data_IF_509560147297
#
_entry.id   IF_509560147297
#
_cell.length_a   1.000
_cell.length_b   1.000
_cell.length_c   1.000
_cell.angle_alpha   90.00
_cell.angle_beta   90.00
_cell.angle_gamma   90.00
#
_symmetry.space_group_name_H-M   'P 1'
#
loop_
_entity.id
_entity.type
_entity.pdbx_description
1 polymer ?
#
# COMPACT_ATOMS: atom_id res chain seq x y z
N UNK A 1 -14.10 -12.63 -14.11
CA UNK A 1 -13.29 -11.41 -13.29
C UNK A 1 -11.58 -11.96 -13.73
N UNK A 2 -10.99 -10.77 -13.63
CA UNK A 2 -9.38 -11.70 -13.06
C UNK A 2 -9.36 -11.25 -12.09
N UNK A 3 -8.73 -12.15 -11.26
CA UNK A 3 -8.15 -12.31 -9.92
C UNK A 3 -6.40 -12.13 -9.96
N UNK A 4 -6.17 -10.49 -10.03
CA UNK A 4 -3.93 -10.31 -9.91
C UNK A 4 -3.46 -10.85 -8.69
N UNK A 5 -2.80 -11.48 -8.50
CA UNK A 5 -1.75 -11.29 -7.24
C UNK A 5 -0.46 -10.36 -7.50
N UNK A 6 0.17 -9.83 -6.28
CA UNK A 6 1.37 -9.10 -7.07
C UNK A 6 2.60 -9.69 -7.59
N UNK A 7 3.61 -9.11 -8.24
CA UNK A 7 4.18 -9.66 -8.62
C UNK A 7 5.67 -9.20 -7.64
N UNK A 8 6.74 -9.71 -7.42
CA UNK A 8 8.02 -9.70 -6.61
C UNK A 8 8.31 -8.11 -6.77
N UNK A 9 8.38 -7.89 -8.07
CA UNK A 9 9.04 -6.39 -8.27
C UNK A 9 7.83 -4.86 -7.39
N UNK A 10 6.64 -5.32 -7.69
CA UNK A 10 6.23 -4.38 -6.87
C UNK A 10 5.97 -4.88 -5.41
N UNK A 11 6.24 -6.17 -4.79
CA UNK A 11 5.92 -6.01 -3.68
C UNK A 11 7.61 -5.66 -2.89
N UNK A 12 8.89 -5.47 -3.84
CA UNK A 12 10.23 -4.90 -3.80
C UNK A 12 10.03 -3.53 -3.48
N UNK A 13 9.13 -3.22 -4.23
CA UNK A 13 9.10 -1.24 -3.96
C UNK A 13 8.09 -1.53 -2.49
N UNK A 14 7.43 -1.83 -2.43
CA UNK A 14 6.31 -1.80 -1.22
C UNK A 14 7.15 -1.86 -0.18
N UNK A 15 8.28 -2.95 -0.06
CA UNK A 15 9.37 -3.45 1.17
C UNK A 15 10.48 -1.75 1.12
N UNK A 16 10.64 -1.06 0.24
CA UNK A 16 11.28 0.21 0.19
C UNK A 16 10.53 0.70 0.83
N UNK A 17 9.34 1.33 0.57
CA UNK A 17 8.45 2.39 1.00
C UNK A 17 8.32 1.83 2.55
N UNK A 18 8.31 0.92 3.07
CA UNK A 18 7.74 0.61 4.15
C UNK A 18 9.08 0.57 5.04
N UNK A 19 10.12 0.52 4.63
CA UNK A 19 11.11 -0.08 5.35
C UNK A 19 11.43 -0.97 6.42
N UNK A 20 12.18 -1.54 7.07
CA UNK A 20 12.50 -3.08 7.35
C UNK A 20 13.38 -2.78 9.25
N UNK A 21 12.51 -3.26 10.17
CA UNK A 21 12.97 -3.80 11.42
C UNK A 21 13.17 -5.23 11.17
N UNK A 22 14.01 -5.32 11.42
CA UNK A 22 14.46 -7.26 12.15
C UNK A 22 14.25 -7.71 13.50
N UNK A 23 14.15 -6.50 14.11
CA UNK A 23 13.75 -6.70 15.51
C UNK A 23 12.59 -5.58 15.65
N UNK A 24 11.34 -6.36 16.93
CA UNK A 24 9.89 -5.65 17.49
C UNK A 24 10.61 -4.31 18.44
N UNK A 25 9.91 -3.33 17.60
CA UNK A 25 9.62 -2.15 18.49
C UNK A 25 8.45 -1.71 18.45
N UNK A 26 8.35 -0.46 18.99
CA UNK A 26 6.66 0.06 19.11
C UNK A 26 7.11 1.63 18.75
N UNK A 27 6.82 2.12 17.64
CA UNK A 27 7.03 3.40 17.26
C UNK A 27 6.67 4.70 17.76
N UNK A 28 5.39 4.28 18.69
CA UNK A 28 5.47 5.51 19.70
C UNK A 28 5.10 5.03 21.20
N UNK A 29 5.51 4.96 22.57
CA UNK A 29 5.47 3.83 23.65
C UNK A 29 3.90 3.73 24.02
N UNK A 30 2.78 4.52 23.43
CA UNK A 30 1.56 4.36 23.67
C UNK A 30 0.54 3.53 22.73
N UNK A 31 1.34 2.89 21.57
CA UNK A 31 1.08 1.71 20.74
C UNK A 31 0.50 0.26 22.03
N UNK A 32 -0.37 -0.35 21.59
CA UNK A 32 -0.87 -1.13 21.82
C UNK A 32 -0.19 -2.61 21.93
N UNK A 33 0.56 -2.69 20.50
CA UNK A 33 1.36 -3.79 20.02
C UNK A 33 2.27 -3.56 19.92
N UNK A 34 3.43 -4.05 19.51
CA UNK A 34 4.40 -4.17 18.46
C UNK A 34 4.46 -3.88 16.94
N UNK A 35 5.60 -3.94 16.50
CA UNK A 35 5.57 -3.32 14.95
C UNK A 35 7.06 -4.43 14.88
N UNK A 36 7.16 -5.14 13.59
CA UNK A 36 8.32 -6.06 13.19
C UNK A 36 8.31 -5.99 11.64
N UNK A 37 9.39 -6.29 11.12
CA UNK A 37 9.66 -6.56 9.53
C UNK A 37 9.15 -5.31 9.28
N UNK A 38 8.13 -5.40 7.77
CA UNK A 38 7.85 -4.22 6.96
C UNK A 38 6.46 -3.79 7.24
N UNK A 39 6.69 -3.50 8.82
CA UNK A 39 5.59 -2.68 9.36
C UNK A 39 4.10 -4.03 9.99
N UNK A 40 4.86 -4.85 9.77
CA UNK A 40 3.45 -6.24 10.64
C UNK A 40 3.35 -5.44 12.16
N UNK A 41 1.81 -5.22 12.30
CA UNK A 41 1.29 -4.76 13.57
C UNK A 41 0.67 -5.72 13.93
N UNK A 42 0.78 -6.59 15.66
CA UNK A 42 -0.27 -6.94 16.39
C UNK A 42 -0.21 -7.53 17.33
N UNK A 43 -1.34 -8.11 18.16
CA UNK A 43 -0.64 -8.75 19.18
C UNK A 43 0.01 -10.34 19.17
N UNK A 44 0.57 -10.50 17.56
CA UNK A 44 1.43 -11.85 17.41
C UNK A 44 3.00 -11.19 17.27
N UNK A 45 3.28 -10.36 17.22
CA UNK A 45 4.66 -9.63 17.51
C UNK A 45 4.77 -9.71 19.45
N UNK A 46 6.18 -9.96 19.56
CA UNK A 46 6.56 -9.86 21.28
C UNK A 46 7.42 -9.13 21.11
N UNK A 47 7.45 -8.66 22.64
CA UNK A 47 8.79 -7.91 22.77
C UNK A 47 10.06 -8.44 22.34
N UNK A 48 11.31 -7.92 21.82
CA UNK A 48 12.32 -8.48 21.83
C UNK A 48 12.36 -9.29 20.31
N UNK A 49 11.63 -9.54 19.79
CA UNK A 49 10.99 -10.71 18.66
C UNK A 49 12.05 -10.03 18.01
N UNK A 50 12.69 -11.24 17.31
CA UNK A 50 13.63 -10.87 16.44
C UNK A 50 12.77 -12.28 14.73
N UNK A 51 13.16 -11.62 13.67
CA UNK A 51 12.99 -12.58 12.81
C UNK A 51 14.13 -12.05 11.48
N UNK A 52 14.41 -13.13 10.17
CA UNK A 52 15.07 -13.00 9.29
C UNK A 52 14.23 -12.07 8.03
N UNK A 53 14.68 -11.23 7.40
CA UNK A 53 14.12 -10.84 5.98
C UNK A 53 12.99 -11.68 5.28
N UNK A 54 13.66 -12.78 5.45
CA UNK A 54 12.70 -13.91 4.20
C UNK A 54 11.33 -13.76 5.61
N UNK A 55 11.29 -14.59 6.97
CA UNK A 55 10.61 -14.23 7.66
C UNK A 55 9.84 -12.90 7.23
N UNK A 56 10.19 -11.79 7.26
CA UNK A 56 9.66 -10.39 7.19
C UNK A 56 8.69 -10.39 5.95
N UNK A 57 9.38 -10.88 5.06
CA UNK A 57 9.24 -10.90 3.64
C UNK A 57 7.51 -11.81 3.46
N UNK A 58 7.74 -12.72 3.95
CA UNK A 58 6.14 -13.35 4.68
C UNK A 58 5.05 -13.06 4.99
N UNK A 59 5.69 -12.14 6.39
CA UNK A 59 4.78 -11.36 6.79
C UNK A 59 4.19 -10.19 5.81
N UNK A 60 5.13 -9.65 5.26
CA UNK A 60 4.20 -8.56 4.41
C UNK A 60 3.46 -8.99 2.99
N UNK A 61 3.92 -10.30 2.55
CA UNK A 61 3.09 -11.11 1.62
C UNK A 61 1.60 -11.61 2.13
N UNK A 62 1.58 -11.90 3.41
CA UNK A 62 0.51 -12.37 3.98
C UNK A 62 -0.46 -11.04 4.47
N UNK A 63 0.33 -10.11 5.05
CA UNK A 63 -0.54 -8.38 5.61
C UNK A 63 -1.18 -8.25 3.99
N UNK A 64 -0.54 -8.49 2.91
CA UNK A 64 -0.76 -7.66 1.65
C UNK A 64 -2.38 -8.49 0.97
N UNK A 65 -2.23 -9.68 1.05
CA UNK A 65 -3.41 -10.79 0.87
C UNK A 65 -5.17 -9.97 1.40
N UNK A 66 -5.40 -9.68 2.15
CA UNK A 66 -6.81 -8.64 2.13
C UNK A 66 -6.64 -7.46 1.17
N UNK A 67 -5.77 -6.90 1.00
CA UNK A 67 -5.97 -5.30 0.31
C UNK A 67 -5.51 -6.25 -1.05
N UNK A 68 -5.47 -7.13 -1.81
CA UNK A 68 -5.10 -7.66 -3.10
C UNK A 68 -7.00 -7.92 -2.90
N UNK A 69 -7.11 -9.02 -1.91
CA UNK A 69 -8.83 -9.49 -2.15
C UNK A 69 -9.98 -8.36 -2.52
N UNK A 70 -9.30 -7.52 -1.40
CA UNK A 70 -10.13 -6.37 -1.64
C UNK A 70 -10.32 -5.35 -3.34
N UNK A 71 -9.31 -5.65 -3.71
CA UNK A 71 -9.11 -4.06 -4.83
C UNK A 71 -9.18 -5.43 -6.00
N UNK A 72 -9.32 -6.31 -5.97
CA UNK A 72 -9.64 -7.97 -7.12
C UNK A 72 -11.09 -7.64 -6.80
N UNK A 73 -11.89 -7.42 -5.99
CA UNK A 73 -12.89 -7.71 -5.29
C UNK A 73 -13.90 -6.25 -6.22
N UNK A 74 -13.24 -4.89 -6.04
CA UNK A 74 -14.10 -3.97 -6.44
C UNK A 74 -14.04 -4.48 -8.09
N UNK A 75 -14.10 -4.91 -8.82
CA UNK A 75 -14.12 -4.79 -10.51
C UNK A 75 -13.82 -3.97 -11.22
N UNK A 76 -12.45 -3.52 -10.73
CA UNK A 76 -12.26 -2.17 -11.25
C UNK A 76 -11.10 -2.06 -12.32
N UNK A 77 -10.03 -3.01 -12.12
CA UNK A 77 -8.97 -3.67 -12.77
C UNK A 77 -8.80 -4.31 -13.86
N UNK A 78 -8.77 -3.80 -14.64
CA UNK A 78 -8.43 -4.47 -16.42
C UNK A 78 -6.79 -4.74 -16.96
N UNK A 79 -6.22 -4.03 -16.20
CA UNK A 79 -4.77 -4.55 -15.97
C UNK A 79 -4.03 -4.55 -15.03
N UNK A 80 -2.80 -5.61 -15.01
CA UNK A 80 -2.33 -5.99 -13.52
C UNK A 80 -1.48 -4.42 -13.07
N UNK A 81 -1.50 -3.13 -14.00
CA UNK A 81 -0.47 -2.54 -13.30
C UNK A 81 -1.36 -1.65 -12.26
N UNK A 82 -3.00 -1.69 -12.65
CA UNK A 82 -3.85 -0.74 -12.29
C UNK A 82 -4.15 -1.44 -11.05
N UNK A 83 -4.12 -2.84 -10.40
CA UNK A 83 -4.07 -3.56 -9.66
C UNK A 83 -3.34 -3.28 -8.59
N UNK A 84 -1.64 -3.65 -9.33
CA UNK A 84 -0.63 -3.12 -7.75
C UNK A 84 -0.48 -1.69 -7.62
N UNK A 85 -0.82 -0.40 -8.19
CA UNK A 85 -1.13 0.44 -7.55
C UNK A 85 -2.04 0.47 -7.00
N UNK A 86 -3.14 0.28 -6.91
CA UNK A 86 -4.38 0.54 -5.84
C UNK A 86 -4.37 -0.35 -4.82
N UNK A 87 -3.35 -1.56 -4.46
CA UNK A 87 -3.16 -2.23 -3.40
C UNK A 87 -2.60 -1.83 -2.80
N UNK A 88 -0.74 -1.18 -3.39
CA UNK A 88 -0.10 -0.33 -2.63
C UNK A 88 -1.29 1.17 -2.22
N UNK A 89 -1.90 1.57 -2.61
CA UNK A 89 -2.64 2.82 -2.27
C UNK A 89 -3.59 2.14 -0.37
N UNK A 90 -3.97 0.99 -1.17
CA UNK A 90 -5.42 0.65 -0.02
C UNK A 90 -3.88 0.22 0.93
N UNK A 91 -3.37 -0.31 0.65
CA UNK A 91 -2.18 -1.12 2.02
C UNK A 91 -1.69 0.49 2.84
N UNK A 92 -1.24 1.22 2.12
CA UNK A 92 -0.81 2.57 3.23
C UNK A 92 -1.80 3.58 3.68
N UNK A 93 -3.29 3.32 2.70
CA UNK A 93 -4.32 4.36 3.30
C UNK A 93 -5.13 3.92 3.94
N UNK A 94 -5.77 2.63 3.72
CA UNK A 94 -6.82 1.54 4.04
C UNK A 94 -8.11 1.41 3.33
N UNK A 95 -8.80 0.24 3.57
CA UNK A 95 -9.56 0.18 2.23
C UNK A 95 -10.41 0.96 2.29
N UNK A 96 -10.81 1.67 3.59
CA UNK A 96 -12.05 2.92 3.12
C UNK A 96 -11.99 3.69 2.97
N UNK A 97 -10.46 4.20 2.83
CA UNK A 97 -10.01 5.30 2.13
C UNK A 97 -10.37 5.05 1.11
N UNK A 98 -9.25 4.27 0.15
CA UNK A 98 -9.86 4.02 -1.26
C UNK A 98 -11.34 3.56 -1.71
N UNK A 99 -11.91 2.92 -0.67
CA UNK A 99 -13.76 2.51 -1.05
C UNK A 99 -14.42 3.98 -1.16
N UNK A 100 -13.98 4.72 -0.74
CA UNK A 100 -15.05 6.17 -0.44
C UNK A 100 -14.39 7.26 -1.23
N UNK A 101 -12.74 7.20 -1.91
CA UNK A 101 -12.23 8.01 -2.76
C UNK A 101 -12.73 8.34 -3.83
N UNK A 102 -12.52 9.92 -3.80
CA UNK A 102 -13.25 10.26 -5.51
C UNK A 102 -12.06 9.88 -6.60
N UNK A 103 -10.75 9.13 -6.05
CA UNK A 103 -10.14 8.67 -7.19
C UNK A 103 -10.76 7.47 -7.67
N UNK A 104 -11.64 6.58 -6.46
CA UNK A 104 -12.48 5.13 -7.02
C UNK A 104 -13.04 5.73 -8.21
N UNK A 105 -14.04 6.57 -8.18
CA UNK A 105 -15.22 7.19 -8.29
C UNK A 105 -14.97 7.38 -9.71
N UNK A 106 -13.77 8.43 -9.53
CA UNK A 106 -13.42 8.52 -11.22
C UNK A 106 -12.75 7.52 -12.33
N UNK A 107 -12.15 5.92 -11.19
CA UNK A 107 -11.72 5.10 -12.37
C UNK A 107 -13.34 4.37 -12.74
N UNK A 108 -13.90 4.31 -11.85
CA UNK A 108 -14.91 3.67 -11.95
C UNK A 108 -15.93 4.80 -13.06
N UNK A 109 -15.99 6.26 -13.56
CA UNK A 109 -16.39 6.62 -14.31
C UNK A 109 -15.50 6.88 -15.97
N UNK A 110 -14.16 6.29 -16.20
CA UNK A 110 -13.72 5.89 -16.60
C UNK A 110 -12.77 7.68 -16.98
N UNK A 111 -12.20 8.17 -15.73
CA UNK A 111 -12.29 9.93 -16.53
C UNK A 111 -10.73 9.77 -17.02
N UNK A 112 -10.34 11.06 -17.70
CA UNK A 112 -9.23 11.17 -18.64
C UNK A 112 -7.76 10.46 -17.62
N UNK A 113 -6.41 10.66 -18.15
CA UNK A 113 -5.59 10.14 -17.28
C UNK A 113 -5.13 11.65 -16.43
N UNK A 114 -5.43 12.60 -16.75
CA UNK A 114 -4.53 13.55 -15.73
C UNK A 114 -6.09 13.85 -14.37
N UNK A 115 -6.76 13.60 -14.58
CA UNK A 115 -7.78 13.87 -13.59
C UNK A 115 -8.00 12.72 -12.35
N UNK A 116 -7.03 11.82 -12.57
CA UNK A 116 -6.80 9.85 -12.02
C UNK A 116 -5.80 10.45 -11.36
N UNK A 117 -4.69 10.81 -11.86
CA UNK A 117 -3.31 11.35 -11.38
C UNK A 117 -3.72 12.29 -10.20
N UNK A 118 -4.42 13.59 -10.66
CA UNK A 118 -4.76 14.47 -9.44
C UNK A 118 -5.15 14.35 -8.16
N UNK A 119 -6.11 13.12 -8.35
CA UNK A 119 -6.80 12.29 -7.34
C UNK A 119 -5.75 11.35 -6.39
N UNK A 120 -4.97 10.71 -7.07
CA UNK A 120 -4.04 10.00 -6.49
C UNK A 120 -2.94 11.08 -5.46
N UNK A 121 -2.42 12.41 -6.14
CA UNK A 121 -1.48 13.65 -5.39
C UNK A 121 -2.50 13.97 -4.35
N UNK A 122 -3.75 14.02 -4.25
CA UNK A 122 -4.59 14.43 -2.76
C UNK A 122 -4.10 13.73 -1.55
N UNK A 123 -3.67 12.57 -1.41
CA UNK A 123 -3.42 12.20 -0.26
C UNK A 123 -2.09 12.18 0.15
N UNK A 124 -1.54 12.96 0.09
CA UNK A 124 0.18 13.37 0.65
C UNK A 124 0.05 14.11 2.04
N UNK A 125 -0.81 13.93 2.96
CA UNK A 125 -0.81 14.91 4.14
C UNK A 125 -1.32 13.61 5.09
N UNK A 126 0.26 13.68 6.36
CA UNK A 126 -0.53 13.18 7.50
C UNK A 126 -0.40 14.10 8.62
N UNK A 127 -1.65 14.18 10.05
CA UNK A 127 -1.98 14.78 10.88
C UNK A 127 -1.49 16.28 10.35
N UNK A 128 -2.04 16.53 9.49
CA UNK A 128 -2.33 18.01 8.59
C UNK A 128 -1.03 18.36 7.99
N UNK A 129 0.62 17.60 7.54
CA UNK A 129 1.24 18.33 7.44
C UNK A 129 1.43 17.19 5.88
N UNK A 130 1.94 18.06 5.03
CA UNK A 130 2.68 17.32 3.71
C UNK A 130 3.43 16.69 3.75
N UNK A 131 3.96 15.08 3.66
CA UNK A 131 5.11 14.31 3.60
C UNK A 131 5.78 14.05 2.33
N UNK A 132 6.97 14.68 2.15
CA UNK A 132 7.41 14.23 1.01
C UNK A 132 7.82 13.26 0.53
N UNK A 133 7.68 11.60 1.81
CA UNK A 133 7.61 9.85 1.22
C UNK A 133 5.83 10.37 1.02
N UNK A 134 5.00 10.84 1.86
CA UNK A 134 3.75 10.55 0.60
C UNK A 134 3.34 11.45 -0.45
N UNK A 135 4.04 12.33 -0.84
CA UNK A 135 4.28 12.71 -2.14
C UNK A 135 5.00 11.74 -3.21
N UNK A 136 5.96 11.30 -3.11
CA UNK A 136 6.81 10.22 -3.78
C UNK A 136 5.77 8.69 -4.12
N UNK A 137 5.30 8.60 -2.82
CA UNK A 137 4.67 6.89 -3.02
C UNK A 137 3.68 7.54 -3.74
N UNK A 138 2.89 8.61 -3.71
CA UNK A 138 1.65 8.64 -4.59
C UNK A 138 1.93 9.08 -6.01
N UNK A 139 3.43 9.25 -6.32
CA UNK A 139 3.53 9.75 -7.62
C UNK A 139 3.63 8.49 -8.23
N UNK A 140 4.56 7.23 -7.57
CA UNK A 140 4.78 6.36 -8.09
C UNK A 140 3.60 5.08 -8.03
N UNK A 141 2.56 5.70 -7.46
CA UNK A 141 1.06 4.74 -7.89
C UNK A 141 0.25 5.45 -9.08
N UNK A 142 0.61 6.64 -9.07
CA UNK A 142 0.01 7.27 -10.31
C UNK A 142 0.54 6.71 -11.76
N UNK A 143 2.24 6.66 -11.37
CA UNK A 143 2.96 6.26 -12.93
C UNK A 143 2.66 4.63 -12.86
N UNK A 144 2.62 4.03 -11.93
CA UNK A 144 2.39 2.39 -11.79
C UNK A 144 0.89 1.73 -12.52
N UNK A 145 -0.32 2.87 -11.67
CA UNK A 145 -1.31 2.57 -12.48
C UNK A 145 -1.58 2.75 -13.81
N UNK A 146 -0.92 3.51 -14.63
CA UNK A 146 -1.07 4.13 -16.14
C UNK A 146 -0.30 3.04 -17.11
N UNK A 147 0.66 2.15 -16.07
CA UNK A 147 2.09 1.37 -16.48
C UNK A 147 3.11 2.44 -17.24
N UNK A 148 3.31 3.78 -16.62
CA UNK A 148 4.55 4.03 -17.18
C UNK A 148 5.53 4.03 -16.09
N UNK A 149 7.12 3.93 -16.12
CA UNK A 149 7.95 4.06 -15.23
C UNK A 149 8.13 5.18 -14.65
N UNK A 150 8.47 5.54 -13.28
CA UNK A 150 8.65 6.93 -12.80
C UNK A 150 10.34 7.27 -12.73
#
# INVERSE_FOLDING_TARGET
>A
MTNFKLQQSDINQIKKFEGLSLRAYKPVPTERFYTIGYGHYGADVKANQVITEKEAESLLRKDLEKFEDYVNNLGVCKRYSEFASLVDFSFNLGTAALGRSTLLKYIRQGKAEQYIREEFAKWVNSKGMRLKGLVIRRAWEADRYFGKES
#
